data_IF_532578334756
#
_entry.id   IF_532578334756
#
_cell.length_a   1.000
_cell.length_b   1.000
_cell.length_c   1.000
_cell.angle_alpha   90.00
_cell.angle_beta   90.00
_cell.angle_gamma   90.00
#
_symmetry.space_group_name_H-M   'P 1'
#
loop_
_entity.id
_entity.type
_entity.pdbx_description
1 polymer ?
#
# COMPACT_ATOMS: atom_id res chain seq x y z
N UNK A 1 -5.28 -6.42 -26.45
CA UNK A 1 -5.34 -5.60 -24.93
C UNK A 1 -5.73 -6.53 -24.04
N UNK A 2 -4.34 -7.55 -23.62
CA UNK A 2 -4.57 -8.66 -23.14
C UNK A 2 -3.31 -8.97 -22.12
N UNK A 3 -2.37 -7.96 -22.40
CA UNK A 3 -1.22 -7.97 -21.43
C UNK A 3 -0.98 -6.67 -20.58
N UNK A 4 -1.84 -5.96 -20.58
CA UNK A 4 -1.56 -5.09 -19.18
C UNK A 4 -2.08 -5.40 -18.37
N UNK A 5 -1.27 -5.37 -16.94
CA UNK A 5 -1.39 -6.33 -15.52
C UNK A 5 -1.50 -7.95 -15.88
N UNK A 6 -1.39 -8.45 -16.49
CA UNK A 6 -1.18 -9.93 -15.70
C UNK A 6 -0.37 -10.23 -14.61
N UNK A 7 -0.74 -10.48 -14.01
CA UNK A 7 0.03 -10.82 -12.00
C UNK A 7 0.12 -12.06 -12.08
N UNK A 8 -0.29 -13.07 -12.96
CA UNK A 8 -0.28 -14.34 -12.57
C UNK A 8 1.06 -14.85 -12.81
N UNK A 9 1.63 -15.74 -11.78
CA UNK A 9 2.92 -16.66 -11.72
C UNK A 9 2.77 -17.80 -11.81
N UNK A 10 2.86 -18.06 -13.31
CA UNK A 10 2.78 -19.70 -13.70
C UNK A 10 3.73 -20.91 -12.74
N UNK A 11 2.91 -21.53 -12.34
CA UNK A 11 3.18 -23.06 -11.55
C UNK A 11 4.27 -23.67 -12.41
N UNK A 12 4.53 -23.71 -13.28
CA UNK A 12 5.72 -24.19 -14.36
C UNK A 12 5.92 -23.88 -15.50
N UNK A 13 6.68 -24.19 -16.22
CA UNK A 13 7.25 -23.09 -17.53
C UNK A 13 8.73 -22.87 -16.77
N UNK A 14 9.23 -22.01 -18.24
CA UNK A 14 10.64 -21.57 -17.86
C UNK A 14 10.35 -19.91 -16.60
N UNK A 15 11.75 -19.94 -16.07
CA UNK A 15 11.54 -18.43 -15.00
C UNK A 15 11.04 -17.24 -15.42
N UNK A 16 10.56 -16.84 -15.44
CA UNK A 16 10.11 -15.30 -16.51
C UNK A 16 10.54 -14.20 -15.37
N UNK A 17 11.68 -13.59 -15.62
CA UNK A 17 12.94 -12.76 -15.36
C UNK A 17 12.06 -11.30 -15.42
N UNK A 18 11.39 -11.38 -16.83
CA UNK A 18 10.96 -9.61 -17.43
C UNK A 18 10.08 -8.94 -15.92
N UNK A 19 9.46 -9.28 -15.40
CA UNK A 19 8.25 -8.64 -14.17
C UNK A 19 8.88 -8.89 -12.90
N UNK A 20 8.86 -7.49 -12.27
CA UNK A 20 8.81 -6.87 -10.67
C UNK A 20 8.00 -7.72 -9.76
N UNK A 21 7.42 -8.73 -10.13
CA UNK A 21 6.00 -9.62 -8.92
C UNK A 21 7.13 -9.44 -7.43
N UNK A 22 6.15 -8.74 -6.49
CA UNK A 22 7.18 -9.03 -5.12
C UNK A 22 7.36 -10.41 -4.67
N UNK A 23 8.40 -10.59 -3.72
CA UNK A 23 8.43 -12.23 -3.66
C UNK A 23 6.88 -12.04 -2.11
N UNK A 24 6.81 -13.29 -2.64
CA UNK A 24 5.13 -13.76 -1.78
C UNK A 24 5.76 -14.44 -0.31
N UNK A 25 6.78 -14.89 -0.25
CA UNK A 25 7.30 -15.58 0.93
C UNK A 25 6.63 -16.12 1.78
N UNK A 26 6.73 -15.58 3.32
CA UNK A 26 5.79 -15.77 4.47
C UNK A 26 4.45 -15.13 4.80
N UNK A 27 4.58 -14.07 3.54
CA UNK A 27 3.82 -12.94 3.40
C UNK A 27 2.53 -13.21 3.87
N UNK A 28 1.85 -14.58 2.97
CA UNK A 28 0.78 -15.46 3.27
C UNK A 28 0.24 -15.70 4.60
N UNK A 29 1.06 -15.86 5.60
CA UNK A 29 0.91 -16.58 7.04
C UNK A 29 0.51 -14.81 8.11
N UNK A 30 1.00 -13.83 7.51
CA UNK A 30 1.41 -12.75 8.08
C UNK A 30 -0.19 -11.79 7.94
N UNK A 31 -0.56 -11.90 6.46
CA UNK A 31 -2.03 -11.82 6.08
C UNK A 31 -3.21 -12.60 6.84
N UNK A 32 -2.88 -14.18 6.81
CA UNK A 32 -4.11 -14.74 7.11
C UNK A 32 -4.56 -14.43 9.08
N UNK A 33 -2.90 -14.46 9.38
CA UNK A 33 -3.14 -13.63 10.86
C UNK A 33 -3.79 -12.33 11.37
N UNK A 34 -3.59 -11.70 10.77
CA UNK A 34 -3.72 -9.93 10.77
C UNK A 34 -5.61 -10.12 10.46
N UNK A 35 -5.98 -11.00 9.30
CA UNK A 35 -7.28 -10.84 8.77
C UNK A 35 -7.99 -11.82 10.22
N UNK A 36 -7.66 -12.72 10.32
CA UNK A 36 -8.35 -13.69 11.59
C UNK A 36 -8.47 -12.32 12.90
N UNK A 37 -7.16 -11.99 13.54
CA UNK A 37 -7.48 -10.63 14.63
C UNK A 37 -8.52 -9.73 14.64
N UNK A 38 -8.27 -9.03 13.16
CA UNK A 38 -9.50 -7.76 11.83
C UNK A 38 -11.02 -8.69 12.28
N UNK A 39 -11.28 -9.73 12.46
CA UNK A 39 -12.26 -10.36 12.35
C UNK A 39 -12.75 -10.35 13.17
N UNK A 40 -12.19 -10.43 14.79
CA UNK A 40 -12.55 -10.17 16.15
C UNK A 40 -12.53 -8.96 16.48
N UNK A 41 -12.17 -8.07 16.11
CA UNK A 41 -12.33 -6.18 17.01
C UNK A 41 -13.45 -5.88 16.57
N UNK A 42 -13.77 -4.69 18.15
CA UNK A 42 -14.66 -4.22 18.12
C UNK A 42 -15.47 -3.55 17.18
N UNK A 43 -14.92 -2.70 16.01
CA UNK A 43 -14.50 -1.90 15.64
C UNK A 43 -13.84 -1.93 13.63
N UNK A 44 -14.72 -3.05 13.53
CA UNK A 44 -15.04 -3.50 11.99
C UNK A 44 -15.27 -2.31 11.20
N UNK A 45 -16.95 -1.77 11.61
CA UNK A 45 -17.78 -0.61 10.58
C UNK A 45 -17.30 0.59 10.40
N UNK A 46 -16.05 0.67 11.29
CA UNK A 46 -15.08 2.29 10.77
C UNK A 46 -14.46 2.46 9.64
N UNK A 47 -13.89 0.67 9.41
CA UNK A 47 -13.25 0.30 8.06
C UNK A 47 -14.48 0.86 6.65
N UNK A 48 -15.93 0.49 7.10
CA UNK A 48 -16.59 0.79 5.75
C UNK A 48 -17.40 2.43 5.75
N UNK A 49 -16.31 3.40 6.66
CA UNK A 49 -16.96 4.75 6.45
C UNK A 49 -16.10 5.28 5.09
N UNK A 50 -16.74 6.84 4.63
CA UNK A 50 -15.75 7.43 3.86
C UNK A 50 -14.52 7.66 4.99
N UNK A 51 -13.17 7.37 4.39
CA UNK A 51 -12.03 7.75 5.14
C UNK A 51 -11.69 9.43 4.14
N UNK A 52 -11.42 9.74 5.55
CA UNK A 52 -10.93 11.37 5.27
C UNK A 52 -10.07 10.92 4.33
N UNK A 53 -8.96 12.34 3.51
CA UNK A 53 -7.80 12.32 2.63
C UNK A 53 -6.35 12.40 3.97
N UNK A 54 -7.16 12.33 5.18
CA UNK A 54 -5.71 11.98 6.24
C UNK A 54 -5.38 10.51 6.51
N UNK A 55 -6.66 9.52 6.41
CA UNK A 55 -6.89 8.37 6.61
C UNK A 55 -7.05 7.90 8.09
N UNK A 56 -6.73 7.21 8.32
CA UNK A 56 -7.02 6.62 9.96
C UNK A 56 -6.35 6.53 10.82
N UNK A 57 -6.15 7.51 12.04
CA UNK A 57 -5.19 7.58 13.09
C UNK A 57 -4.17 6.49 12.89
N UNK A 58 -4.72 5.76 13.11
CA UNK A 58 -3.79 4.28 13.71
C UNK A 58 -3.06 3.40 12.11
N UNK A 59 -3.75 3.85 11.05
CA UNK A 59 -3.09 3.50 9.98
C UNK A 59 -1.64 4.90 9.63
N UNK A 60 -2.03 6.06 10.20
CA UNK A 60 -0.83 7.08 10.09
C UNK A 60 0.46 6.52 11.25
N UNK A 61 0.22 5.97 12.39
CA UNK A 61 0.75 5.71 13.31
C UNK A 61 1.63 4.59 12.80
N UNK A 62 1.14 3.63 11.78
CA UNK A 62 1.56 2.27 11.64
C UNK A 62 2.38 2.86 10.42
N UNK A 63 2.10 3.87 9.43
CA UNK A 63 3.24 4.52 9.02
C UNK A 63 4.38 4.86 9.29
N UNK A 64 4.00 5.77 10.51
CA UNK A 64 5.59 6.45 11.15
C UNK A 64 6.40 5.48 11.35
N UNK A 65 5.29 4.31 12.56
CA UNK A 65 6.63 3.07 12.63
C UNK A 65 7.08 2.40 11.35
N UNK A 66 6.87 2.60 10.58
CA UNK A 66 7.38 1.97 9.65
C UNK A 66 8.70 2.22 8.62
N UNK A 67 8.35 4.10 8.47
CA UNK A 67 9.21 4.82 8.20
C UNK A 67 10.24 4.90 9.03
N UNK A 68 10.05 4.68 10.51
CA UNK A 68 11.11 4.84 10.91
C UNK A 68 12.60 3.56 11.29
N UNK A 69 11.78 2.03 10.64
CA UNK A 69 12.29 1.17 10.15
C UNK A 69 13.17 1.34 8.97
N UNK A 70 13.23 2.48 8.08
CA UNK A 70 13.90 2.73 6.81
C UNK A 70 14.85 4.11 7.07
N UNK A 71 14.76 4.48 8.12
CA UNK A 71 15.66 5.43 8.64
C UNK A 71 14.73 6.99 8.54
N UNK A 72 13.92 6.95 7.85
CA UNK A 72 12.93 8.19 8.09
C UNK A 72 11.80 8.36 9.26
N UNK A 73 12.46 9.69 9.65
CA UNK A 73 11.39 10.23 10.61
C UNK A 73 10.14 11.11 10.04
N UNK A 74 9.20 10.76 10.70
CA UNK A 74 7.87 11.35 10.24
C UNK A 74 6.93 11.78 10.73
N UNK A 75 5.98 12.72 11.14
CA UNK A 75 4.72 13.19 12.09
C UNK A 75 3.30 12.99 11.23
N UNK A 76 2.48 12.06 12.01
CA UNK A 76 1.27 11.84 11.09
C UNK A 76 0.60 12.72 10.13
N UNK A 77 1.11 13.99 10.30
CA UNK A 77 0.58 15.22 9.74
C UNK A 77 1.33 14.98 8.20
N UNK A 78 2.67 14.69 8.54
CA UNK A 78 3.25 14.60 7.03
C UNK A 78 2.93 13.49 5.88
N UNK A 79 1.60 12.58 6.70
CA UNK A 79 1.84 11.50 5.64
C UNK A 79 0.53 10.85 4.70
N UNK A 80 0.42 11.34 3.70
CA UNK A 80 -1.11 10.52 2.71
C UNK A 80 -0.89 9.35 2.93
N UNK A 81 -1.96 9.33 2.97
CA UNK A 81 -2.15 7.78 2.03
C UNK A 81 -2.54 7.64 1.16
N UNK A 82 -1.96 6.62 0.12
CA UNK A 82 -2.57 6.43 -1.74
C UNK A 82 -2.95 5.34 -1.73
N UNK A 83 -3.64 5.51 -3.09
CA UNK A 83 -3.59 3.90 -3.90
C UNK A 83 -2.63 3.01 -4.15
N UNK A 84 -1.46 2.95 -3.55
CA UNK A 84 -0.79 2.40 -4.42
C UNK A 84 0.64 3.75 -4.64
N UNK A 85 1.64 3.30 -4.77
CA UNK A 85 3.13 3.65 -5.54
C UNK A 85 3.33 4.59 -6.90
N UNK A 86 1.94 4.27 -7.81
CA UNK A 86 1.35 5.05 -8.85
C UNK A 86 0.50 6.27 -8.26
N UNK A 87 -0.67 5.99 -7.55
CA UNK A 87 -1.05 6.44 -7.42
C UNK A 87 -0.42 7.96 -6.81
N UNK A 88 0.14 7.50 -5.36
CA UNK A 88 1.55 8.69 -4.85
C UNK A 88 2.02 9.39 -5.57
N UNK A 89 2.68 8.92 -6.80
CA UNK A 89 3.87 9.54 -7.67
C UNK A 89 2.89 10.46 -8.31
N UNK A 90 1.43 10.03 -9.03
CA UNK A 90 0.81 10.92 -9.86
C UNK A 90 0.62 12.06 -8.83
N UNK A 91 -0.12 11.91 -7.80
CA UNK A 91 -0.71 13.36 -6.84
C UNK A 91 0.54 13.83 -6.34
N UNK A 92 1.65 13.29 -6.24
CA UNK A 92 3.26 14.63 -6.01
C UNK A 92 3.11 14.99 -7.51
N UNK A 93 3.50 14.92 -8.67
CA UNK A 93 3.41 15.27 -9.95
C UNK A 93 2.93 16.33 -9.98
N UNK A 94 1.69 16.39 -9.87
CA UNK A 94 0.11 17.00 -9.78
C UNK A 94 0.79 17.98 -8.97
N UNK A 95 1.16 17.96 -7.92
CA UNK A 95 0.95 19.36 -6.86
C UNK A 95 2.11 20.19 -6.65
N UNK A 96 3.91 19.24 -7.29
CA UNK A 96 4.85 20.10 -7.90
C UNK A 96 5.17 20.39 -9.39
N UNK A 97 4.50 20.07 -10.22
CA UNK A 97 4.76 20.29 -11.53
C UNK A 97 3.15 21.70 -11.71
N UNK A 98 4.23 22.92 -11.94
CA UNK A 98 3.49 24.02 -12.41
C UNK A 98 3.16 23.63 -14.04
N UNK A 99 1.87 23.80 -14.72
CA UNK A 99 2.46 24.02 -15.84
C UNK A 99 3.17 25.07 -16.81
N UNK A 100 4.06 24.85 -17.49
CA UNK A 100 4.91 25.35 -18.25
C UNK A 100 3.77 26.24 -19.27
N UNK A 101 3.41 27.54 -19.11
CA UNK A 101 2.61 28.18 -20.05
C UNK A 101 3.04 28.09 -21.13
#
# INVERSE_FOLDING_TARGET
>A
MKDLADLSRPGSGPIGLSRNLPFLGVSGRYLSRTLAELSGAPELSAFLDHQSEKGLVHHLHGGCDWLARTGVKADPDEIVITCGAQHGTLVTLMAVAAPRA
#
